data_IF_505226603330
#
_entry.id   IF_505226603330
#
_cell.length_a   1.000
_cell.length_b   1.000
_cell.length_c   1.000
_cell.angle_alpha   90.00
_cell.angle_beta   90.00
_cell.angle_gamma   90.00
#
_symmetry.space_group_name_H-M   'P 1'
#
loop_
_entity.id
_entity.type
_entity.pdbx_description
1 polymer ?
#
# COMPACT_ATOMS: atom_id res chain seq x y z
N UNK A 1 -35.80 -45.19 1.05
CA UNK A 1 -35.65 -44.42 0.65
C UNK A 1 -35.29 -43.06 1.23
N UNK A 2 -33.83 -43.05 1.55
CA UNK A 2 -33.63 -42.26 2.60
C UNK A 2 -33.06 -41.05 2.21
N UNK A 3 -33.53 -40.15 2.76
CA UNK A 3 -33.36 -38.54 2.17
C UNK A 3 -32.09 -38.49 2.69
N UNK A 4 -30.78 -38.26 2.29
CA UNK A 4 -29.51 -37.74 2.56
C UNK A 4 -29.73 -36.07 2.83
N UNK A 5 -29.53 -35.75 4.22
CA UNK A 5 -29.89 -34.83 4.65
C UNK A 5 -28.49 -33.54 4.46
N UNK A 6 -28.54 -33.18 3.59
CA UNK A 6 -26.76 -32.02 3.90
C UNK A 6 -26.91 -31.06 4.58
N UNK A 7 -26.06 -31.43 5.25
CA UNK A 7 -25.66 -30.17 6.22
C UNK A 7 -24.62 -29.57 5.80
N UNK A 8 -25.24 -28.34 5.45
CA UNK A 8 -24.32 -27.13 5.43
C UNK A 8 -24.30 -26.35 7.00
N UNK A 9 -22.96 -26.21 6.88
CA UNK A 9 -22.89 -25.86 7.98
C UNK A 9 -21.89 -24.01 7.89
N UNK A 10 -23.00 -23.46 8.26
CA UNK A 10 -23.31 -21.90 8.47
C UNK A 10 -21.88 -21.50 8.55
N UNK A 11 -21.50 -20.65 7.32
CA UNK A 11 -20.27 -20.21 7.67
C UNK A 11 -19.88 -18.64 8.13
N UNK A 12 -19.70 -18.57 9.72
CA UNK A 12 -19.76 -17.37 10.52
C UNK A 12 -18.89 -16.41 9.72
N UNK A 13 -19.45 -15.18 9.13
CA UNK A 13 -19.06 -14.06 8.70
C UNK A 13 -17.57 -13.13 9.74
N UNK A 14 -16.51 -13.50 9.38
CA UNK A 14 -15.31 -12.97 10.12
C UNK A 14 -15.63 -11.46 9.83
N UNK A 15 -16.84 -10.16 10.20
CA UNK A 15 -17.04 -9.17 10.45
C UNK A 15 -15.70 -8.33 11.24
N UNK A 16 -14.94 -7.77 10.24
CA UNK A 16 -13.42 -7.35 10.47
C UNK A 16 -13.81 -5.94 11.15
N UNK A 17 -13.74 -5.71 12.86
CA UNK A 17 -13.78 -4.59 13.47
C UNK A 17 -12.20 -4.24 13.64
N UNK A 18 -12.34 -2.60 13.68
CA UNK A 18 -11.10 -1.85 14.04
C UNK A 18 -11.27 -1.99 16.07
N UNK A 19 -10.07 -1.87 16.56
CA UNK A 19 -10.11 -1.83 17.90
C UNK A 19 -8.95 -2.41 18.76
N UNK A 20 -8.60 -2.18 20.02
CA UNK A 20 -7.82 -2.03 20.60
C UNK A 20 -7.63 -1.34 22.29
N UNK A 21 -6.89 -1.45 22.99
CA UNK A 21 -7.30 -1.33 24.29
C UNK A 21 -6.84 0.40 24.00
N UNK A 22 -7.54 1.49 24.94
CA UNK A 22 -7.14 2.46 25.57
C UNK A 22 -6.24 2.46 26.85
N UNK A 23 -6.02 3.93 27.29
CA UNK A 23 -5.45 4.12 28.92
C UNK A 23 -6.40 4.30 29.34
N UNK A 24 -6.31 3.85 30.79
CA UNK A 24 -7.51 3.71 32.13
C UNK A 24 -7.72 5.32 32.47
N UNK A 25 -6.61 6.44 32.30
CA UNK A 25 -6.71 7.60 32.30
C UNK A 25 -7.62 8.64 31.69
N UNK A 26 -8.08 8.17 30.71
CA UNK A 26 -9.49 8.81 30.36
C UNK A 26 -8.46 9.74 29.00
N UNK A 27 -7.46 10.03 28.60
CA UNK A 27 -6.96 10.26 27.82
C UNK A 27 -6.94 9.64 26.19
N UNK A 28 -8.15 9.14 25.98
CA UNK A 28 -8.38 8.50 25.08
C UNK A 28 -6.88 7.97 23.99
N UNK A 29 -5.97 7.65 24.62
CA UNK A 29 -4.43 7.03 23.86
C UNK A 29 -5.02 5.55 23.88
N UNK A 30 -4.40 5.24 22.51
CA UNK A 30 -4.32 3.87 22.22
C UNK A 30 -3.21 3.32 22.48
N UNK A 31 -3.32 1.88 23.21
CA UNK A 31 -2.38 1.20 23.91
C UNK A 31 -2.05 -0.37 23.63
N UNK A 32 -0.92 -0.65 23.17
CA UNK A 32 -0.40 -1.84 22.70
C UNK A 32 -1.18 -2.21 21.65
N UNK A 33 -1.73 -3.65 20.97
CA UNK A 33 -1.78 -4.09 19.86
C UNK A 33 -2.87 -3.62 19.79
N UNK A 34 -3.40 -3.30 18.25
CA UNK A 34 -4.65 -2.72 17.72
C UNK A 34 -4.54 -3.17 16.42
N UNK A 35 -5.96 -2.80 15.77
CA UNK A 35 -6.26 -2.94 14.58
C UNK A 35 -6.93 -1.62 13.80
N UNK A 36 -6.33 -0.52 12.96
CA UNK A 36 -7.02 0.59 12.50
C UNK A 36 -7.62 0.33 11.17
N UNK A 37 -8.56 0.91 11.27
CA UNK A 37 -9.22 0.79 9.78
C UNK A 37 -9.03 1.65 8.98
N UNK A 38 -8.48 1.79 7.73
CA UNK A 38 -8.35 2.81 6.74
C UNK A 38 -9.77 3.61 6.75
N UNK A 39 -9.17 5.13 6.21
CA UNK A 39 -10.37 6.05 6.31
C UNK A 39 -11.72 6.10 5.14
N UNK A 40 -11.21 5.26 4.05
CA UNK A 40 -11.96 4.69 3.48
C UNK A 40 -12.93 3.61 3.12
N UNK A 41 -12.50 2.73 4.83
CA UNK A 41 -13.26 1.39 4.81
C UNK A 41 -14.57 1.56 4.75
N UNK A 42 -14.78 0.64 3.21
CA UNK A 42 -15.85 0.20 2.79
C UNK A 42 -16.17 -1.31 2.50
N UNK A 43 -17.08 -1.80 1.94
CA UNK A 43 -16.89 -3.51 1.70
C UNK A 43 -16.57 -3.42 0.19
N UNK A 44 -16.04 -2.52 -0.52
CA UNK A 44 -14.63 -3.19 -1.54
C UNK A 44 -13.29 -2.29 -1.30
N UNK A 45 -13.53 -1.64 -0.34
CA UNK A 45 -12.04 -1.43 0.54
C UNK A 45 -11.43 -1.55 2.11
N UNK A 46 -11.62 -2.88 2.32
CA UNK A 46 -11.76 -3.13 3.75
C UNK A 46 -10.25 -3.25 3.76
N UNK A 47 -9.47 -2.50 3.91
CA UNK A 47 -7.95 -2.13 4.31
C UNK A 47 -8.08 -2.04 5.79
N UNK A 48 -7.32 -2.68 7.02
CA UNK A 48 -6.64 -2.80 8.08
C UNK A 48 -5.02 -2.77 8.12
N UNK A 49 -4.87 -2.05 9.29
CA UNK A 49 -3.44 -1.26 9.49
C UNK A 49 -3.16 -2.10 11.40
N UNK A 50 -2.47 -3.09 11.15
CA UNK A 50 -2.51 -4.02 12.44
C UNK A 50 -0.89 -3.83 13.20
N UNK A 51 -1.19 -3.44 13.96
CA UNK A 51 0.27 -3.20 14.96
C UNK A 51 0.40 -2.67 16.26
N UNK A 52 1.30 -2.33 16.68
CA UNK A 52 1.62 -1.41 18.03
C UNK A 52 2.21 0.11 18.25
N UNK A 53 0.86 0.22 19.36
CA UNK A 53 1.28 1.73 19.84
C UNK A 53 1.63 1.92 21.17
N UNK A 54 2.83 2.56 21.48
CA UNK A 54 3.24 2.66 22.45
C UNK A 54 2.05 3.40 23.49
N UNK A 55 3.57 3.83 24.84
CA UNK A 55 2.70 4.85 25.98
C UNK A 55 1.82 5.71 25.53
N UNK A 56 2.95 6.19 24.82
CA UNK A 56 2.26 7.71 24.10
C UNK A 56 1.38 8.22 23.31
N UNK A 57 0.67 6.83 22.82
CA UNK A 57 -0.21 6.96 21.82
C UNK A 57 0.05 6.83 20.18
N UNK A 58 1.73 6.52 20.03
CA UNK A 58 2.52 6.67 18.42
C UNK A 58 2.10 5.56 18.17
N UNK A 59 2.19 4.94 16.86
CA UNK A 59 2.91 3.45 16.34
C UNK A 59 3.92 2.91 16.61
N UNK A 60 4.59 2.12 16.68
CA UNK A 60 5.96 1.45 17.16
C UNK A 60 5.84 0.23 16.25
N UNK A 61 7.31 -0.04 15.98
CA UNK A 61 7.35 -1.79 15.86
C UNK A 61 6.90 -1.96 14.52
N UNK A 62 6.83 -3.35 14.10
CA UNK A 62 6.05 -3.54 12.91
C UNK A 62 4.62 -3.46 12.61
N UNK A 63 3.93 -2.98 12.03
CA UNK A 63 2.70 -3.06 10.95
C UNK A 63 1.97 -3.46 9.65
N UNK A 64 1.27 -4.04 9.58
CA UNK A 64 0.92 -4.86 8.74
C UNK A 64 -0.21 -4.25 8.18
N UNK A 65 0.24 -3.97 6.80
CA UNK A 65 -1.15 -3.59 6.10
C UNK A 65 -1.89 -4.53 5.40
N UNK A 66 -2.99 -4.78 5.97
CA UNK A 66 -3.79 -5.92 5.35
C UNK A 66 -5.28 -5.56 4.48
N UNK A 67 -5.37 -6.50 3.22
CA UNK A 67 -6.67 -6.19 2.56
C UNK A 67 -7.07 -7.16 2.43
N UNK A 68 -8.76 -7.11 2.54
CA UNK A 68 -9.77 -8.20 2.42
C UNK A 68 -10.83 -8.01 0.81
N UNK A 69 -10.49 -8.46 -0.04
CA UNK A 69 -11.42 -7.90 -0.81
C UNK A 69 -12.94 -8.47 -0.31
N UNK A 70 -14.06 -7.95 -0.23
CA UNK A 70 -15.25 -7.80 -0.08
C UNK A 70 -15.92 -9.05 -0.52
N UNK A 71 -17.14 -9.70 -0.45
CA UNK A 71 -17.78 -11.16 -0.37
C UNK A 71 -18.64 -10.51 -1.66
N UNK A 72 -18.78 -9.67 -2.41
CA UNK A 72 -19.96 -9.29 -3.16
C UNK A 72 -20.13 -10.49 -4.28
N UNK A 73 -19.10 -11.07 -5.04
CA UNK A 73 -18.81 -12.18 -5.55
C UNK A 73 -18.45 -13.23 -5.51
N UNK A 74 -19.56 -13.70 -4.12
CA UNK A 74 -19.34 -15.25 -3.47
C UNK A 74 -20.41 -16.13 -3.89
N UNK A 75 -20.95 -15.63 -5.08
CA UNK A 75 -21.71 -16.48 -5.92
C UNK A 75 -21.64 -17.54 -7.02
N UNK A 76 -20.17 -17.39 -6.99
CA UNK A 76 -18.70 -18.16 -7.43
C UNK A 76 -18.24 -18.94 -6.56
N UNK A 77 -18.76 -20.20 -5.64
CA UNK A 77 -18.20 -21.12 -5.17
C UNK A 77 -17.22 -21.25 -4.63
N UNK A 78 -16.12 -20.81 -4.51
CA UNK A 78 -14.52 -20.73 -4.52
C UNK A 78 -14.22 -19.56 -3.47
N UNK A 79 -14.99 -20.10 -2.12
CA UNK A 79 -14.89 -19.23 -0.90
C UNK A 79 -13.18 -19.54 -0.14
N UNK A 80 -12.59 -19.25 -1.12
CA UNK A 80 -10.95 -18.47 -0.70
C UNK A 80 -10.60 -17.39 0.04
N UNK A 81 -11.33 -17.45 1.00
CA UNK A 81 -10.92 -16.23 2.11
C UNK A 81 -9.15 -15.85 1.97
N UNK A 82 -8.83 -15.64 0.46
CA UNK A 82 -7.28 -15.65 0.82
C UNK A 82 -6.78 -14.09 1.30
N UNK A 83 -6.35 -13.93 2.31
CA UNK A 83 -5.52 -12.51 2.47
C UNK A 83 -4.79 -12.56 1.53
N UNK A 84 -5.21 -11.40 0.46
CA UNK A 84 -4.64 -11.53 -0.75
C UNK A 84 -3.90 -10.41 -0.70
N UNK A 85 -3.16 -9.64 0.10
CA UNK A 85 -2.38 -8.68 0.32
C UNK A 85 -1.71 -8.53 1.80
N UNK A 86 -0.31 -8.77 1.70
CA UNK A 86 0.32 -8.19 3.24
C UNK A 86 1.48 -6.56 2.83
N UNK A 87 1.03 -5.91 2.98
CA UNK A 87 2.07 -4.69 3.12
C UNK A 87 2.72 -4.54 4.45
N UNK A 88 2.70 -2.78 4.33
CA UNK A 88 2.87 -2.26 5.62
C UNK A 88 4.91 -2.51 5.87
N UNK A 89 5.32 -2.00 6.79
CA UNK A 89 6.39 -1.52 7.29
C UNK A 89 6.80 -1.74 8.95
N UNK A 90 7.94 -1.03 9.19
CA UNK A 90 8.00 -0.44 10.66
C UNK A 90 8.31 0.62 11.09
N UNK A 91 7.25 1.12 12.34
CA UNK A 91 7.47 2.72 12.92
C UNK A 91 8.46 2.50 13.73
N UNK A 92 9.61 3.64 13.69
CA UNK A 92 10.81 4.08 14.52
C UNK A 92 9.94 5.19 15.07
N UNK A 93 10.23 5.06 16.90
CA UNK A 93 10.14 6.08 17.54
C UNK A 93 11.14 6.94 18.05
N UNK A 94 11.11 8.64 17.70
CA UNK A 94 11.50 9.16 18.14
C UNK A 94 11.38 10.40 19.05
N UNK A 95 11.53 10.90 20.15
CA UNK A 95 11.34 11.69 20.94
C UNK A 95 10.99 12.98 20.70
N UNK A 96 11.91 14.00 19.50
CA UNK A 96 12.00 15.06 19.18
C UNK A 96 10.59 15.26 17.90
N UNK A 97 10.93 13.70 16.97
CA UNK A 97 10.24 14.12 15.64
C UNK A 97 9.40 12.99 15.73
N UNK A 98 8.85 12.48 16.80
CA UNK A 98 7.93 11.69 17.04
C UNK A 98 7.73 10.27 16.32
N UNK A 99 6.80 9.80 15.81
CA UNK A 99 6.58 8.43 14.82
C UNK A 99 7.06 8.52 13.28
N UNK A 100 7.59 7.64 12.91
CA UNK A 100 7.92 7.77 11.69
C UNK A 100 8.55 5.94 11.30
N UNK A 101 8.14 6.18 9.24
CA UNK A 101 8.22 5.04 8.77
C UNK A 101 9.92 4.49 8.71
N UNK A 102 10.52 3.13 9.44
CA UNK A 102 11.90 3.07 8.79
C UNK A 102 11.62 1.79 8.30
N UNK A 103 13.07 1.39 7.45
CA UNK A 103 13.37 -0.02 6.93
C UNK A 103 12.50 0.21 5.44
N UNK A 104 12.32 -1.44 5.16
CA UNK A 104 11.36 -1.61 3.91
C UNK A 104 9.93 -1.28 4.27
N UNK A 105 9.24 -0.78 3.48
CA UNK A 105 7.93 -0.65 3.36
C UNK A 105 7.06 -1.09 2.23
N UNK A 106 6.17 -1.64 2.36
CA UNK A 106 5.07 -1.82 1.22
C UNK A 106 3.88 -0.56 1.58
N UNK A 107 3.92 0.74 0.69
CA UNK A 107 2.94 1.01 0.46
C UNK A 107 1.68 1.06 -0.39
N UNK A 108 0.07 0.89 -0.18
CA UNK A 108 -1.22 1.23 -0.76
C UNK A 108 -0.82 2.39 -1.33
N UNK A 109 -0.96 2.67 -2.56
CA UNK A 109 -1.48 3.90 -3.41
C UNK A 109 -2.73 4.39 -2.88
N UNK A 110 -2.82 5.62 -3.15
CA UNK A 110 -4.38 6.78 -2.80
C UNK A 110 -5.72 6.06 -3.85
N UNK A 111 -6.53 5.78 -3.16
CA UNK A 111 -7.65 5.36 -3.63
C UNK A 111 -7.42 3.62 -4.03
N UNK A 112 -6.72 2.61 -3.17
CA UNK A 112 -6.65 1.19 -3.25
C UNK A 112 -7.53 0.48 -3.04
N UNK A 113 -7.75 -0.42 -4.07
CA UNK A 113 -9.40 -1.15 -3.99
C UNK A 113 -9.32 -2.36 -4.38
N UNK A 114 -10.02 -3.58 -4.39
CA UNK A 114 -10.09 -4.47 -5.40
C UNK A 114 -9.55 -3.90 -6.58
N UNK A 115 -10.23 -2.98 -7.75
CA UNK A 115 -10.43 -2.73 -8.97
C UNK A 115 -8.89 -2.18 -9.23
N UNK A 116 -7.83 -1.90 -8.29
CA UNK A 116 -6.53 -0.72 -8.35
C UNK A 116 -5.76 -1.11 -7.51
N UNK A 117 -4.99 -2.66 -7.44
CA UNK A 117 -4.18 -2.89 -6.64
C UNK A 117 -2.64 -2.37 -6.98
N UNK A 118 -2.43 -0.99 -6.59
CA UNK A 118 -0.78 -0.35 -6.64
C UNK A 118 -0.49 -0.30 -5.25
N UNK A 119 0.82 -0.45 -5.56
CA UNK A 119 1.94 -0.37 -4.12
C UNK A 119 3.32 0.43 -4.77
N UNK A 120 3.42 0.46 -3.66
CA UNK A 120 4.61 1.31 -3.58
C UNK A 120 5.70 0.87 -3.00
N UNK A 121 6.86 -0.34 -3.32
CA UNK A 121 7.99 -0.88 -2.55
C UNK A 121 9.04 -0.69 -2.28
N UNK A 122 9.86 0.13 -0.94
CA UNK A 122 11.15 0.62 -1.05
C UNK A 122 11.12 0.61 0.45
N UNK A 123 12.78 1.57 0.88
CA UNK A 123 13.06 1.55 2.21
C UNK A 123 12.86 2.98 2.59
N UNK A 124 12.64 3.35 3.86
CA UNK A 124 12.94 4.72 4.32
C UNK A 124 13.74 4.97 5.59
N UNK A 125 14.82 5.53 5.56
CA UNK A 125 15.83 6.13 6.03
C UNK A 125 15.23 6.11 7.97
N UNK A 126 16.03 5.97 8.86
CA UNK A 126 15.33 6.41 10.21
C UNK A 126 15.32 7.77 10.45
N UNK A 127 15.44 8.92 9.64
CA UNK A 127 14.48 10.13 9.46
C UNK A 127 13.50 10.40 9.02
N UNK A 128 12.76 9.17 8.42
CA UNK A 128 11.60 8.89 7.97
C UNK A 128 11.75 8.98 6.55
N UNK A 129 12.68 8.65 5.67
CA UNK A 129 12.59 9.43 4.17
C UNK A 129 13.13 8.34 3.38
N UNK A 130 12.13 8.69 2.45
CA UNK A 130 12.28 7.48 1.07
C UNK A 130 13.72 7.63 0.70
N UNK A 131 14.23 6.50 0.39
CA UNK A 131 15.85 6.48 0.33
C UNK A 131 15.62 5.09 -0.96
N UNK A 132 17.09 5.30 -1.57
CA UNK A 132 17.19 4.31 -2.70
C UNK A 132 16.34 3.77 -3.47
N UNK A 133 16.10 2.31 -3.91
CA UNK A 133 15.21 1.94 -4.93
C UNK A 133 13.80 1.63 -4.89
N UNK A 134 12.99 2.11 -5.63
CA UNK A 134 11.81 2.26 -4.92
C UNK A 134 10.73 1.55 -6.27
N UNK A 135 10.30 0.36 -6.36
CA UNK A 135 9.37 -0.22 -6.98
C UNK A 135 8.44 0.29 -7.07
N UNK A 136 7.03 0.23 -8.51
CA UNK A 136 5.68 0.25 -8.43
C UNK A 136 5.61 -1.36 -8.52
N UNK A 137 4.42 -1.78 -7.93
CA UNK A 137 4.15 -3.00 -7.98
C UNK A 137 2.47 -2.68 -8.50
N UNK A 138 1.87 -3.60 -9.50
CA UNK A 138 0.86 -3.28 -9.69
C UNK A 138 0.03 -5.32 -9.63
N UNK A 139 -1.14 -5.14 -9.47
CA UNK A 139 -1.44 -6.60 -9.51
C UNK A 139 -2.86 -6.44 -10.12
N UNK A 140 -3.70 -7.43 -11.18
CA UNK A 140 -4.90 -7.20 -11.50
C UNK A 140 -6.03 -7.90 -10.96
N UNK A 141 -7.15 -7.62 -10.82
CA UNK A 141 -8.12 -8.05 -9.81
C UNK A 141 -8.25 -10.00 -9.82
N UNK A 142 -7.38 -10.42 -10.66
CA UNK A 142 -8.25 -11.94 -11.37
C UNK A 142 -6.55 -12.42 -11.21
N UNK A 143 -5.25 -11.43 -10.96
CA UNK A 143 -4.36 -12.53 -11.00
C UNK A 143 -3.62 -12.35 -9.10
N UNK A 144 -3.44 -13.27 -9.31
CA UNK A 144 -2.43 -13.84 -7.57
C UNK A 144 -1.37 -12.65 -7.13
N UNK A 145 -0.44 -12.84 -8.90
CA UNK A 145 1.13 -12.02 -8.26
C UNK A 145 0.97 -10.38 -8.56
N UNK A 146 2.07 -9.50 -7.98
CA UNK A 146 2.38 -8.40 -7.85
C UNK A 146 3.26 -8.21 -9.27
N UNK A 147 3.27 -7.56 -10.34
CA UNK A 147 4.18 -7.04 -11.46
C UNK A 147 5.00 -5.89 -10.85
N UNK A 148 5.76 -5.80 -11.21
CA UNK A 148 6.65 -4.61 -11.29
C UNK A 148 6.07 -3.62 -12.64
N UNK A 149 5.82 -2.72 -12.21
CA UNK A 149 4.72 -1.64 -13.27
C UNK A 149 6.10 -0.58 -13.54
N UNK A 150 7.23 -0.22 -12.61
CA UNK A 150 7.74 0.87 -12.49
C UNK A 150 8.63 1.18 -11.40
N UNK A 151 8.63 2.76 -10.93
CA UNK A 151 9.12 2.92 -9.96
C UNK A 151 10.58 3.78 -10.21
N UNK A 152 11.82 3.96 -9.48
CA UNK A 152 13.06 4.64 -9.59
C UNK A 152 14.05 4.82 -8.28
N UNK A 153 14.74 5.64 -8.80
CA UNK A 153 16.00 5.59 -7.05
C UNK A 153 15.78 7.03 -6.43
N UNK A 154 15.43 7.38 -5.12
CA UNK A 154 15.60 8.43 -4.27
C UNK A 154 17.09 8.51 -4.02
N UNK A 155 17.60 9.82 -4.27
CA UNK A 155 18.97 9.72 -3.39
C UNK A 155 18.77 9.25 -1.79
N UNK A 156 20.36 8.97 -1.77
CA UNK A 156 20.41 8.55 -0.64
C UNK A 156 21.21 9.49 0.32
N UNK A 157 21.26 11.10 0.53
CA UNK A 157 20.97 11.80 1.33
C UNK A 157 19.85 11.96 1.96
N UNK A 158 18.49 11.40 1.65
CA UNK A 158 17.35 11.80 2.63
C UNK A 158 16.98 12.96 2.56
N UNK A 159 16.82 13.50 0.67
CA UNK A 159 16.31 14.80 0.38
C UNK A 159 15.01 14.53 0.17
N UNK A 160 14.67 12.79 -0.41
CA UNK A 160 13.55 12.82 -1.04
C UNK A 160 13.27 13.30 -2.62
N UNK A 161 14.98 13.37 -3.42
CA UNK A 161 14.98 13.90 -4.55
C UNK A 161 14.89 12.55 -5.40
N UNK A 162 14.01 12.06 -6.61
CA UNK A 162 14.43 11.42 -7.33
C UNK A 162 15.34 11.85 -8.28
N UNK A 163 16.12 10.45 -8.53
CA UNK A 163 17.33 10.95 -9.43
C UNK A 163 17.01 9.32 -10.60
N UNK A 164 18.00 9.57 -11.72
CA UNK A 164 17.64 9.22 -12.88
C UNK A 164 16.61 8.58 -13.05
N UNK A 165 16.79 7.51 -13.84
CA UNK A 165 15.32 7.26 -14.30
C UNK A 165 13.80 6.68 -13.55
N UNK A 166 12.82 7.14 -13.93
CA UNK A 166 11.89 6.90 -13.49
C UNK A 166 10.68 6.35 -14.01
N UNK A 167 9.47 6.04 -13.28
CA UNK A 167 8.51 5.63 -13.84
C UNK A 167 7.50 6.24 -12.99
N UNK A 168 6.59 7.36 -13.38
CA UNK A 168 5.69 7.89 -12.53
C UNK A 168 3.87 7.73 -13.66
N UNK A 169 2.78 6.96 -12.31
CA UNK A 169 1.71 6.81 -13.19
C UNK A 169 0.99 8.33 -13.27
N UNK A 170 -0.31 8.38 -13.99
CA UNK A 170 -0.90 9.42 -13.63
C UNK A 170 -2.36 9.11 -12.92
N UNK A 171 -3.00 9.53 -12.53
CA UNK A 171 -4.13 9.63 -11.61
C UNK A 171 -5.10 8.73 -11.64
N UNK A 172 -5.09 8.07 -12.69
CA UNK A 172 -6.22 7.15 -13.35
C UNK A 172 -5.24 5.76 -13.06
N UNK A 173 -3.64 5.78 -12.84
CA UNK A 173 -2.90 4.39 -13.23
C UNK A 173 -2.92 3.91 -14.39
N UNK A 174 -3.90 4.15 -15.59
CA UNK A 174 -3.19 3.75 -17.23
C UNK A 174 -2.37 4.35 -17.72
N UNK A 175 -1.84 5.32 -17.29
CA UNK A 175 -0.57 6.07 -18.04
C UNK A 175 0.52 6.01 -17.32
N UNK A 176 1.35 5.52 -17.99
CA UNK A 176 3.11 5.75 -17.24
C UNK A 176 4.03 6.42 -18.23
N UNK A 177 4.44 7.71 -17.15
CA UNK A 177 5.54 8.76 -17.78
C UNK A 177 7.15 7.97 -17.22
N UNK A 178 7.89 7.83 -18.53
CA UNK A 178 9.32 7.45 -18.53
C UNK A 178 9.55 8.73 -19.08
N UNK A 179 10.99 8.59 -17.90
CA UNK A 179 12.06 9.58 -17.91
C UNK A 179 13.01 9.62 -16.90
N UNK A 180 14.01 10.58 -16.97
CA UNK A 180 15.08 10.95 -16.39
C UNK A 180 14.63 12.20 -15.23
N UNK A 181 15.08 12.25 -14.09
CA UNK A 181 15.29 13.12 -13.14
C UNK A 181 16.76 13.59 -12.94
N UNK A 182 17.14 14.63 -13.07
CA UNK A 182 18.50 15.45 -13.12
C UNK A 182 19.02 15.23 -11.40
N UNK A 183 20.05 15.38 -10.74
CA UNK A 183 21.03 15.70 -9.55
C UNK A 183 20.02 16.52 -8.77
N UNK A 184 19.46 17.43 -9.38
CA UNK A 184 18.57 18.04 -8.44
C UNK A 184 17.26 17.78 -8.29
N UNK A 185 17.14 16.53 -8.57
CA UNK A 185 15.15 16.14 -8.51
C UNK A 185 14.22 16.89 -10.01
N UNK A 186 15.14 17.60 -10.82
CA UNK A 186 14.09 18.24 -12.04
C UNK A 186 13.89 17.40 -13.07
N UNK A 187 12.61 17.14 -13.79
CA UNK A 187 12.41 16.18 -14.51
C UNK A 187 13.86 16.84 -16.04
N UNK A 188 13.95 16.16 -16.66
CA UNK A 188 15.23 16.58 -17.87
C UNK A 188 15.11 15.10 -19.03
N UNK A 189 15.06 15.80 -20.10
CA UNK A 189 15.44 14.84 -21.73
C UNK A 189 14.12 15.04 -21.76
N UNK A 190 13.56 13.55 -22.79
CA UNK A 190 12.53 13.57 -23.32
C UNK A 190 11.82 12.19 -22.22
N UNK A 191 10.69 12.78 -21.61
CA UNK A 191 9.70 11.76 -21.18
C UNK A 191 8.54 11.65 -21.82
N UNK A 192 8.20 10.48 -21.74
CA UNK A 192 7.19 8.94 -23.06
C UNK A 192 6.06 8.70 -22.26
N UNK A 193 5.05 9.66 -22.51
CA UNK A 193 4.11 8.80 -22.11
C UNK A 193 3.40 7.19 -22.83
N UNK A 194 2.83 6.15 -21.93
CA UNK A 194 2.90 4.74 -22.31
C UNK A 194 1.61 4.45 -22.23
N UNK A 195 0.75 3.93 -22.59
CA UNK A 195 -0.42 3.08 -22.21
C UNK A 195 -0.08 1.94 -21.36
N UNK A 196 -0.44 1.86 -20.04
CA UNK A 196 0.15 0.55 -19.12
C UNK A 196 -0.09 -1.03 -20.04
N UNK A 197 -1.13 -1.17 -20.82
CA UNK A 197 -1.96 -2.06 -21.90
C UNK A 197 -1.16 -2.36 -22.75
N UNK A 198 -1.30 -1.39 -23.47
CA UNK A 198 -1.28 -1.37 -25.14
C UNK A 198 0.53 -1.35 -25.32
N UNK A 199 1.03 -1.27 -23.91
CA UNK A 199 2.33 -0.94 -24.35
C UNK A 199 2.94 0.16 -25.42
N UNK A 200 1.56 1.11 -26.01
CA UNK A 200 1.65 1.91 -26.96
C UNK A 200 2.07 3.19 -26.63
N UNK A 201 3.01 4.15 -26.96
CA UNK A 201 3.23 5.64 -26.86
C UNK A 201 2.23 6.31 -27.16
N UNK A 202 1.62 7.19 -26.50
CA UNK A 202 0.77 8.28 -26.96
C UNK A 202 1.51 9.51 -27.09
N UNK A 203 2.47 10.18 -26.25
CA UNK A 203 3.02 11.36 -26.61
C UNK A 203 4.34 11.13 -26.08
N UNK A 204 4.84 12.22 -25.93
CA UNK A 204 6.13 12.78 -25.48
C UNK A 204 6.21 14.23 -24.92
N UNK A 205 7.19 14.55 -23.81
CA UNK A 205 7.36 16.01 -23.13
C UNK A 205 8.81 15.80 -23.10
N UNK A 206 9.34 17.54 -23.78
CA UNK A 206 10.38 17.51 -23.82
C UNK A 206 10.44 18.74 -22.21
N UNK A 207 12.18 18.04 -21.54
CA UNK A 207 12.32 19.16 -20.64
C UNK A 207 13.96 19.74 -20.81
N UNK A 208 14.14 20.71 -20.61
CA UNK A 208 15.38 21.51 -20.85
C UNK A 208 15.74 22.29 -19.46
N UNK A 209 16.60 21.56 -18.93
CA UNK A 209 16.83 22.34 -17.47
C UNK A 209 18.09 23.46 -17.67
#
# INVERSE_FOLDING_TARGET
>A
MEINKCKYKLKQYECFSGGGQYDQEGSEKKLGKWIDLDEGFKIQKQVTYNGEYNLNGMKVGRWDILFNQGDEYKQMNIIISVHIFSGGGSYGYDQEIGEKKVGNWVELIEGFSQFQQVTFNGEYNMKGIKVGKWDIMYREWDEIEYKKIGGGVYDLEGSQKKIGKWVELDENFWITYNGEYNMKGMKEGIWVQMDKWKKKKYGEEKYEN
#
